data_IF_760968404383
#
_entry.id   IF_760968404383
#
_cell.length_a   1.000
_cell.length_b   1.000
_cell.length_c   1.000
_cell.angle_alpha   90.00
_cell.angle_beta   90.00
_cell.angle_gamma   90.00
#
_symmetry.space_group_name_H-M   'P 1'
#
loop_
_entity.id
_entity.type
_entity.pdbx_description
1 polymer ?
#
# COMPACT_ATOMS: atom_id res chain seq x y z
N UNK A 1 0.67 -15.10 9.48
CA UNK A 1 0.58 -13.92 10.88
C UNK A 1 -0.01 -12.47 9.94
N UNK A 2 -0.57 -11.58 10.37
CA UNK A 2 -1.47 -10.56 10.01
C UNK A 2 -1.04 -9.17 10.22
N UNK A 3 -0.73 -8.22 9.81
CA UNK A 3 -0.04 -6.76 9.75
C UNK A 3 -1.41 -5.73 9.09
N UNK A 4 -1.18 -4.76 10.02
CA UNK A 4 -1.91 -3.62 9.72
C UNK A 4 -1.27 -2.82 9.29
N UNK A 5 -1.43 -1.72 8.30
CA UNK A 5 -0.84 -0.40 7.63
C UNK A 5 -0.99 0.64 8.75
N UNK A 6 -0.28 1.36 9.07
CA UNK A 6 0.16 2.43 10.20
C UNK A 6 -0.85 3.71 9.34
N UNK A 7 -1.21 4.17 10.30
CA UNK A 7 -1.62 5.85 9.88
C UNK A 7 -1.28 6.67 8.83
N UNK A 8 -1.94 6.99 7.85
CA UNK A 8 -1.98 8.15 6.65
C UNK A 8 -0.83 6.83 5.46
N UNK A 9 -0.94 6.13 5.12
CA UNK A 9 -0.83 5.17 4.56
C UNK A 9 -1.78 5.33 3.35
N UNK A 10 -1.14 4.80 2.01
CA UNK A 10 -2.27 4.95 0.98
C UNK A 10 -3.50 4.61 0.81
N UNK A 11 -3.85 3.29 1.91
CA UNK A 11 -4.73 2.63 1.81
C UNK A 11 -4.70 2.08 3.58
N UNK A 12 -5.79 1.81 4.24
CA UNK A 12 -6.03 0.73 5.23
C UNK A 12 -6.68 -0.23 5.39
N UNK A 13 -5.94 -1.43 5.72
CA UNK A 13 -5.98 -2.89 5.35
C UNK A 13 -5.26 -3.89 6.81
N UNK A 14 -5.61 -4.61 6.41
CA UNK A 14 -5.28 -6.41 6.46
C UNK A 14 -4.49 -6.67 5.56
N UNK A 15 -2.96 -7.23 5.61
CA UNK A 15 -2.00 -8.30 4.96
C UNK A 15 -2.02 -9.35 5.67
N UNK A 16 -2.72 -10.71 5.72
CA UNK A 16 -2.25 -11.71 5.97
C UNK A 16 -1.72 -12.68 5.24
N UNK A 17 -0.77 -12.75 5.71
CA UNK A 17 0.06 -14.10 5.23
C UNK A 17 0.14 -16.15 5.71
N UNK A 18 0.02 -16.50 5.07
CA UNK A 18 -0.50 -18.37 5.38
C UNK A 18 0.28 -19.23 4.53
N UNK A 19 0.66 -20.32 4.79
CA UNK A 19 0.84 -21.28 3.95
C UNK A 19 -0.24 -22.38 4.51
N UNK A 20 -0.19 -23.11 3.57
CA UNK A 20 -0.93 -24.59 4.09
C UNK A 20 -0.60 -25.86 2.75
N UNK A 21 -0.65 -26.97 3.19
CA UNK A 21 -0.64 -28.07 2.41
C UNK A 21 -1.63 -28.30 1.16
N UNK A 22 -1.70 -28.22 -0.34
CA UNK A 22 -2.48 -28.40 -1.28
C UNK A 22 -1.86 -29.57 -2.23
N UNK A 23 -2.51 -31.09 -2.56
CA UNK A 23 -1.96 -31.29 -3.26
C UNK A 23 -0.68 -31.82 -3.29
N UNK A 24 -0.03 -32.24 -1.77
CA UNK A 24 1.36 -32.56 -1.07
C UNK A 24 2.03 -31.20 -1.57
N UNK A 25 1.54 -29.99 -2.32
CA UNK A 25 2.89 -28.83 -2.25
C UNK A 25 2.60 -27.78 -0.95
N UNK A 26 3.33 -27.30 -0.57
CA UNK A 26 3.11 -26.55 0.25
C UNK A 26 3.09 -24.79 -0.26
N UNK A 27 1.80 -24.42 -0.22
CA UNK A 27 1.26 -23.35 -0.61
C UNK A 27 1.11 -22.04 0.15
N UNK A 28 2.10 -20.74 -0.53
CA UNK A 28 2.41 -19.50 0.62
C UNK A 28 1.26 -18.90 -0.24
N UNK A 29 0.36 -17.92 0.46
CA UNK A 29 -0.64 -17.40 0.64
C UNK A 29 -0.59 -15.94 1.46
N UNK A 30 -0.63 -14.57 0.58
CA UNK A 30 -0.83 -13.25 0.85
C UNK A 30 -2.28 -12.98 0.25
N UNK A 31 -3.04 -12.69 1.43
CA UNK A 31 -4.24 -12.39 1.30
C UNK A 31 -4.19 -10.52 1.61
N UNK A 32 -4.74 -9.91 0.87
CA UNK A 32 -4.94 -8.48 1.29
C UNK A 32 -6.40 -8.07 0.94
N UNK A 33 -6.68 -7.68 2.52
CA UNK A 33 -8.32 -6.51 2.23
C UNK A 33 -7.74 -5.64 2.82
N UNK A 34 -8.11 -4.23 2.10
CA UNK A 34 -7.48 -2.87 1.99
C UNK A 34 -8.67 -2.31 1.42
N UNK A 35 -8.71 -0.89 2.05
CA UNK A 35 -9.58 0.14 1.76
C UNK A 35 -9.04 1.62 1.67
N UNK A 36 -9.03 2.54 0.78
CA UNK A 36 -8.47 3.80 0.60
C UNK A 36 -8.60 4.44 1.91
N UNK A 37 -8.13 5.48 1.92
CA UNK A 37 -8.13 6.30 3.74
C UNK A 37 -8.75 7.43 3.46
N UNK A 38 -8.71 8.39 2.07
CA UNK A 38 -9.24 9.39 2.08
C UNK A 38 -9.25 9.59 0.31
N UNK A 39 -10.15 10.44 -0.23
CA UNK A 39 -10.87 10.36 -1.25
C UNK A 39 -9.68 10.68 -2.54
N UNK A 40 -8.58 11.32 -1.64
CA UNK A 40 -7.30 11.60 -3.15
C UNK A 40 -6.30 10.52 -3.26
N UNK A 41 -6.12 9.55 -2.50
CA UNK A 41 -6.02 8.23 -2.37
C UNK A 41 -6.63 7.14 -2.84
N UNK A 42 -8.00 7.71 -2.66
CA UNK A 42 -8.95 6.66 -3.33
C UNK A 42 -9.26 6.93 -5.17
N UNK A 43 -8.84 7.95 -5.27
CA UNK A 43 -8.68 8.22 -6.82
C UNK A 43 -7.12 7.86 -7.46
N UNK A 44 -6.30 7.94 -6.75
CA UNK A 44 -5.42 7.47 -7.03
C UNK A 44 -5.18 5.66 -7.57
N UNK A 45 -5.77 5.16 -6.26
CA UNK A 45 -5.80 3.85 -6.36
C UNK A 45 -6.56 3.30 -7.51
N UNK A 46 -7.74 3.77 -7.63
CA UNK A 46 -8.74 3.62 -8.94
C UNK A 46 -8.19 3.90 -10.47
N UNK A 47 -6.86 4.71 -10.48
CA UNK A 47 -6.53 5.30 -11.42
C UNK A 47 -5.56 4.37 -11.86
N UNK A 48 -5.13 3.41 -10.93
CA UNK A 48 -3.78 2.52 -11.14
C UNK A 48 -2.82 1.84 -10.11
N UNK A 49 -3.19 2.26 -8.76
CA UNK A 49 -2.42 2.24 -7.51
C UNK A 49 -3.12 0.44 -7.23
N UNK A 50 -4.12 0.09 -7.63
CA UNK A 50 -4.51 -1.26 -7.60
C UNK A 50 -4.03 -2.27 -8.45
N UNK A 51 -3.84 -2.02 -9.56
CA UNK A 51 -2.58 -2.57 -10.74
C UNK A 51 -1.29 -2.61 -9.80
N UNK A 52 -0.72 -1.85 -9.67
CA UNK A 52 0.56 -1.82 -9.34
C UNK A 52 1.22 -2.07 -7.98
N UNK A 53 -0.29 -2.18 -6.76
CA UNK A 53 -0.27 -3.06 -5.57
C UNK A 53 -0.06 -4.90 -5.67
N UNK A 54 -1.29 -5.01 -6.59
CA UNK A 54 -1.16 -6.52 -7.46
C UNK A 54 -0.43 -6.86 -8.18
N UNK A 55 0.91 -6.43 -8.81
CA UNK A 55 1.91 -6.39 -9.37
C UNK A 55 3.25 -6.46 -8.50
N UNK A 56 3.09 -5.84 -7.06
CA UNK A 56 3.65 -5.95 -6.30
C UNK A 56 3.87 -7.08 -5.59
N UNK A 57 2.69 -7.68 -5.06
CA UNK A 57 2.32 -8.75 -4.69
C UNK A 57 2.46 -9.77 -5.45
N UNK A 58 2.26 -10.32 -6.60
CA UNK A 58 2.86 -11.14 -7.60
C UNK A 58 4.04 -11.24 -7.75
N UNK A 59 4.67 -10.33 -8.22
CA UNK A 59 6.36 -10.72 -7.70
C UNK A 59 6.92 -10.52 -6.58
N UNK A 60 6.27 -10.33 -6.00
CA UNK A 60 6.65 -10.78 -4.16
C UNK A 60 6.61 -12.31 -4.02
N UNK A 61 5.49 -12.74 -4.29
CA UNK A 61 5.57 -14.37 -4.67
C UNK A 61 6.30 -15.12 -5.37
N UNK A 62 6.06 -14.58 -6.55
CA UNK A 62 7.31 -15.09 -8.12
C UNK A 62 8.75 -15.27 -7.21
N UNK A 63 9.50 -14.39 -6.75
CA UNK A 63 10.80 -14.44 -5.74
C UNK A 63 10.70 -15.19 -5.13
N UNK A 64 9.72 -15.58 -3.85
CA UNK A 64 9.58 -16.56 -2.67
C UNK A 64 9.19 -17.51 -3.30
N UNK A 65 8.95 -18.37 -4.44
CA UNK A 65 8.57 -19.19 -5.00
C UNK A 65 10.35 -19.33 -5.99
N UNK A 66 10.51 -18.69 -6.82
CA UNK A 66 11.94 -19.10 -7.24
C UNK A 66 12.96 -18.85 -6.13
N UNK A 67 13.02 -18.63 -5.05
CA UNK A 67 13.56 -19.00 -3.90
C UNK A 67 13.73 -20.06 -3.34
N UNK A 68 12.77 -20.81 -3.17
CA UNK A 68 12.49 -22.26 -3.14
C UNK A 68 12.77 -23.30 -4.71
N UNK A 69 12.99 -23.05 -5.63
CA UNK A 69 13.23 -23.54 -6.75
C UNK A 69 11.62 -23.98 -7.67
N UNK A 70 10.56 -23.03 -7.29
CA UNK A 70 9.49 -23.43 -7.69
C UNK A 70 9.21 -22.51 -9.28
N UNK A 71 8.63 -22.29 -10.23
CA UNK A 71 8.55 -21.64 -11.41
C UNK A 71 6.98 -21.48 -11.65
N UNK A 72 6.13 -21.77 -11.03
CA UNK A 72 4.70 -21.51 -11.64
C UNK A 72 4.10 -20.80 -11.12
N UNK A 73 3.18 -20.25 -12.12
CA UNK A 73 2.26 -19.09 -12.10
C UNK A 73 1.84 -18.66 -10.89
N UNK A 74 1.85 -17.19 -10.22
CA UNK A 74 1.38 -16.91 -9.13
C UNK A 74 -0.47 -17.09 -9.53
N UNK A 75 -1.20 -17.69 -8.64
CA UNK A 75 -2.71 -17.28 -8.72
C UNK A 75 -3.18 -16.41 -8.23
N UNK A 76 -3.69 -15.26 -8.51
CA UNK A 76 -4.67 -14.03 -7.92
C UNK A 76 -5.93 -13.88 -8.54
N UNK A 77 -6.75 -13.83 -7.18
CA UNK A 77 -7.95 -13.74 -6.69
C UNK A 77 -8.48 -12.40 -6.60
N UNK A 78 -9.08 -11.84 -7.41
CA UNK A 78 -9.57 -9.97 -6.77
C UNK A 78 -11.09 -10.10 -6.79
N UNK A 79 -11.73 -9.27 -5.26
CA UNK A 79 -12.85 -9.35 -5.48
C UNK A 79 -12.97 -7.92 -4.57
N UNK A 80 -14.16 -6.88 -5.54
CA UNK A 80 -14.24 -5.42 -5.26
C UNK A 80 -15.62 -5.86 -3.88
N UNK A 81 -15.00 -5.78 -2.40
CA UNK A 81 -16.31 -5.53 -1.24
C UNK A 81 -17.27 -4.93 -1.28
N UNK A 82 -16.57 -3.66 -1.64
CA UNK A 82 -17.53 -2.31 -1.72
C UNK A 82 -17.18 -1.44 -2.57
N UNK A 83 -17.55 -0.94 -3.74
CA UNK A 83 -17.67 -0.33 -4.73
C UNK A 83 -18.07 1.32 -4.21
N UNK A 84 -18.60 1.90 -3.14
CA UNK A 84 -19.01 3.31 -2.73
C UNK A 84 -17.50 3.94 -2.89
N UNK A 85 -17.59 5.24 -2.94
CA UNK A 85 -16.42 6.04 -2.44
C UNK A 85 -16.81 6.75 -1.34
N UNK A 86 -15.54 6.68 -0.10
CA UNK A 86 -15.83 7.75 1.01
C UNK A 86 -15.68 9.00 1.03
N UNK A 87 -16.44 9.62 0.15
CA UNK A 87 -16.82 11.04 0.54
C UNK A 87 -16.72 12.03 1.78
N UNK A 88 -17.91 11.10 2.80
CA UNK A 88 -17.67 11.50 3.74
C UNK A 88 -16.29 11.53 4.86
N UNK A 89 -15.74 10.81 4.64
CA UNK A 89 -14.44 11.31 5.19
C UNK A 89 -13.23 11.80 4.31
N UNK A 90 -13.66 12.87 3.51
CA UNK A 90 -12.68 13.79 2.91
C UNK A 90 -11.12 14.14 4.18
N UNK A 91 -12.25 15.04 5.07
CA UNK A 91 -11.27 15.37 6.41
C UNK A 91 -10.12 14.56 6.49
N UNK A 92 -9.90 12.97 6.08
CA UNK A 92 -8.99 12.22 6.29
C UNK A 92 -7.31 12.41 5.29
N UNK A 93 -7.80 13.42 4.48
CA UNK A 93 -6.76 13.81 3.68
C UNK A 93 -5.94 14.60 4.71
N UNK A 94 -6.03 15.12 5.69
CA UNK A 94 -5.27 15.27 6.58
C UNK A 94 -4.12 14.86 7.04
N UNK A 95 -4.53 13.50 7.33
CA UNK A 95 -3.79 12.24 7.65
C UNK A 95 -2.70 11.72 6.41
N UNK A 96 -2.71 12.29 5.26
CA UNK A 96 -1.88 11.97 4.14
C UNK A 96 -0.94 11.99 4.04
N UNK A 97 -0.21 11.06 4.65
CA UNK A 97 1.34 10.84 4.87
C UNK A 97 2.09 11.23 3.17
N UNK A 98 1.64 11.37 2.32
CA UNK A 98 1.85 11.87 0.79
C UNK A 98 2.15 13.47 0.75
N UNK A 99 0.33 13.62 1.17
CA UNK A 99 0.50 15.07 1.32
C UNK A 99 1.54 16.37 1.99
N UNK A 100 1.48 15.29 3.63
CA UNK A 100 2.37 15.80 4.26
C UNK A 100 4.16 15.74 3.92
N UNK A 101 4.80 14.74 3.63
CA UNK A 101 5.80 14.83 2.38
C UNK A 101 6.12 15.34 1.41
N UNK A 102 5.01 15.82 0.70
CA UNK A 102 4.96 16.60 -0.29
C UNK A 102 5.15 17.98 -0.28
N UNK A 103 4.38 18.43 1.06
CA UNK A 103 4.60 19.80 1.52
C UNK A 103 6.00 20.00 2.62
N UNK A 104 6.74 19.01 3.32
CA UNK A 104 7.44 18.94 3.73
C UNK A 104 9.15 19.26 2.38
N UNK A 105 8.71 18.53 1.60
CA UNK A 105 10.11 19.27 0.41
C UNK A 105 9.64 20.09 -0.43
N UNK A 106 8.81 20.58 -0.30
CA UNK A 106 8.23 21.59 -0.89
C UNK A 106 9.13 23.07 -0.04
N UNK A 107 8.72 22.71 0.61
CA UNK A 107 9.09 24.24 1.93
C UNK A 107 10.53 23.65 2.43
N UNK A 108 11.03 22.79 1.58
CA UNK A 108 12.61 22.70 2.34
C UNK A 108 13.68 23.74 1.79
N UNK A 109 13.29 24.67 1.01
CA UNK A 109 13.89 25.50 0.35
C UNK A 109 13.97 26.41 1.59
N UNK A 110 12.90 26.98 1.91
CA UNK A 110 12.20 28.37 2.73
C UNK A 110 12.98 27.87 4.63
N UNK A 111 12.92 26.47 4.40
CA UNK A 111 14.01 25.95 5.91
C UNK A 111 15.30 26.25 5.82
N UNK A 112 15.58 25.95 5.02
CA UNK A 112 16.97 26.59 4.89
C UNK A 112 17.29 27.67 4.78
N UNK A 113 16.64 28.77 4.09
CA UNK A 113 17.11 29.92 4.10
C UNK A 113 16.63 31.06 5.86
N UNK A 114 15.42 29.98 6.77
CA UNK A 114 15.10 30.66 8.01
C UNK A 114 16.60 29.71 9.22
N UNK A 115 16.97 28.84 8.72
CA UNK A 115 18.32 28.05 9.63
C UNK A 115 19.49 29.29 9.44
N UNK A 116 19.49 29.89 8.09
CA UNK A 116 20.85 30.41 8.08
C UNK A 116 20.74 31.58 8.07
N UNK A 117 19.93 32.63 8.59
CA UNK A 117 19.43 33.38 9.25
C UNK A 117 19.26 33.41 10.97
N UNK A 118 19.53 32.36 10.87
CA UNK A 118 19.40 32.26 12.37
C UNK A 118 21.09 32.02 13.32
N UNK A 119 21.73 31.92 12.08
CA UNK A 119 23.19 31.69 12.53
C UNK A 119 23.91 33.14 12.66
N UNK A 120 23.68 34.36 12.04
CA UNK A 120 23.97 35.38 11.94
C UNK A 120 23.53 36.12 13.15
#
# INVERSE_FOLDING_TARGET
>A
FSLMTPEGHPFSGWITFSSFEEEGTTVAQAQVLMRANDPLYEMGLRMGGHKMENEMWRKTLENLAAHFGVHEPVEMNLVCVDPRLQWSHYRNVWHNAGIRSALYSITAPLRWRRNRARQD
#
